data_IF_079024517093
#
_entry.id   IF_079024517093
#
_cell.length_a   1.000
_cell.length_b   1.000
_cell.length_c   1.000
_cell.angle_alpha   90.00
_cell.angle_beta   90.00
_cell.angle_gamma   90.00
#
_symmetry.space_group_name_H-M   'P 1'
#
loop_
_entity.id
_entity.type
_entity.pdbx_description
1 polymer ?
#
# COMPACT_ATOMS: atom_id res chain seq x y z
N UNK A 1 -84.23 23.70 7.29
CA UNK A 1 -83.80 22.39 7.25
C UNK A 1 -81.96 22.83 6.84
N UNK A 2 -80.73 22.88 8.02
CA UNK A 2 -79.46 23.08 7.65
C UNK A 2 -79.01 22.76 6.66
N UNK A 3 -77.81 23.62 6.03
CA UNK A 3 -77.11 24.22 6.40
C UNK A 3 -76.11 25.40 5.44
N UNK A 4 -75.98 26.47 5.53
CA UNK A 4 -75.02 27.55 5.16
C UNK A 4 -73.22 26.62 4.70
N UNK A 5 -73.30 26.98 3.20
CA UNK A 5 -71.69 27.35 3.19
C UNK A 5 -71.20 28.84 2.76
N UNK A 6 -70.35 28.66 3.36
CA UNK A 6 -69.22 30.63 2.86
C UNK A 6 -67.91 30.07 2.54
N UNK A 7 -67.63 30.22 1.65
CA UNK A 7 -66.07 30.51 1.08
C UNK A 7 -64.79 31.48 1.83
N UNK A 8 -63.62 30.34 2.18
CA UNK A 8 -62.73 31.43 2.17
C UNK A 8 -61.87 30.86 1.21
N UNK A 9 -61.03 31.97 1.03
CA UNK A 9 -59.61 31.32 0.32
C UNK A 9 -58.24 31.51 1.56
N UNK A 10 -57.31 30.47 1.36
CA UNK A 10 -56.20 30.37 1.97
C UNK A 10 -54.80 30.54 1.11
N UNK A 11 -54.07 31.98 1.49
CA UNK A 11 -53.02 31.88 1.08
C UNK A 11 -51.46 31.29 1.80
N UNK A 12 -51.39 30.41 1.31
CA UNK A 12 -50.20 29.57 1.80
C UNK A 12 -48.45 30.85 1.75
N UNK A 13 -48.32 30.71 2.43
CA UNK A 13 -46.70 31.30 2.86
C UNK A 13 -45.96 29.97 3.17
N UNK A 14 -44.69 29.62 2.55
CA UNK A 14 -44.01 28.87 2.61
C UNK A 14 -42.82 29.33 3.68
N UNK A 15 -42.56 29.09 4.73
CA UNK A 15 -41.67 28.65 5.78
C UNK A 15 -40.03 28.46 5.30
N UNK A 16 -39.49 29.05 4.74
CA UNK A 16 -38.11 28.15 5.12
C UNK A 16 -37.40 28.43 6.11
N UNK A 17 -37.17 27.30 6.86
CA UNK A 17 -36.54 26.58 7.92
C UNK A 17 -35.05 26.01 7.90
N UNK A 18 -34.20 26.77 8.04
CA UNK A 18 -32.40 27.04 7.80
C UNK A 18 -32.37 25.60 8.64
N UNK A 19 -31.99 24.26 8.20
CA UNK A 19 -31.23 23.63 8.57
C UNK A 19 -29.66 23.68 8.79
N UNK A 20 -28.84 24.23 9.90
CA UNK A 20 -27.48 24.02 10.36
C UNK A 20 -27.58 22.46 10.31
N UNK A 21 -27.09 21.53 9.35
CA UNK A 21 -26.18 20.95 9.39
C UNK A 21 -25.24 20.82 10.37
N UNK A 22 -24.71 20.38 11.39
CA UNK A 22 -23.35 20.26 11.89
C UNK A 22 -23.12 19.06 11.40
N UNK A 23 -21.74 18.74 10.63
CA UNK A 23 -21.33 17.61 10.58
C UNK A 23 -21.06 16.77 11.90
N UNK A 24 -21.09 15.40 12.11
CA UNK A 24 -20.62 14.55 13.42
C UNK A 24 -19.12 14.93 13.40
N UNK A 25 -18.72 15.16 14.65
CA UNK A 25 -17.21 15.12 15.06
C UNK A 25 -17.23 13.85 15.31
N UNK A 26 -15.85 14.27 13.81
CA UNK A 26 -14.72 12.60 13.92
C UNK A 26 -14.45 12.35 15.40
N UNK A 27 -14.36 10.78 15.41
CA UNK A 27 -14.08 10.60 17.01
C UNK A 27 -12.63 10.52 16.92
N UNK A 28 -12.02 11.01 17.94
CA UNK A 28 -10.71 11.30 18.44
C UNK A 28 -10.32 9.87 18.46
N UNK A 29 -9.14 9.38 17.88
CA UNK A 29 -8.22 8.07 17.70
C UNK A 29 -7.45 8.55 19.42
N UNK A 30 -7.02 7.29 19.62
CA UNK A 30 -6.40 7.45 21.36
C UNK A 30 -4.77 6.82 20.75
N UNK A 31 -3.57 7.00 21.04
CA UNK A 31 -3.01 6.33 21.52
C UNK A 31 -2.90 5.67 22.41
N UNK A 32 -2.57 4.59 22.64
CA UNK A 32 -2.57 3.68 23.62
C UNK A 32 -1.33 3.31 24.53
N UNK A 33 -0.89 3.54 25.71
CA UNK A 33 0.38 3.44 26.22
C UNK A 33 -0.22 2.15 27.64
N UNK A 34 1.13 1.66 27.38
CA UNK A 34 0.99 0.88 28.93
C UNK A 34 2.62 0.94 29.15
N UNK A 35 3.15 1.54 30.21
CA UNK A 35 3.87 1.87 31.01
C UNK A 35 4.79 0.68 31.97
N UNK A 36 3.67 -0.47 32.26
CA UNK A 36 4.04 -1.33 33.47
C UNK A 36 4.28 -0.72 35.04
N UNK A 37 4.48 0.04 34.80
CA UNK A 37 4.69 1.19 36.28
C UNK A 37 3.40 0.65 37.33
N UNK A 38 2.08 0.61 36.86
CA UNK A 38 0.83 0.72 37.72
C UNK A 38 0.65 -1.14 37.92
N UNK A 39 -0.16 -1.51 39.29
CA UNK A 39 -0.02 -2.56 39.46
C UNK A 39 0.55 -3.31 40.04
N UNK A 40 0.71 -4.71 40.49
CA UNK A 40 1.61 -5.65 40.82
C UNK A 40 1.67 -7.04 40.90
N UNK A 41 2.95 -7.41 40.52
CA UNK A 41 3.01 -9.42 40.35
C UNK A 41 4.47 -9.44 40.29
N UNK A 42 4.22 -10.39 41.60
CA UNK A 42 5.68 -10.79 42.20
C UNK A 42 6.73 -11.96 41.77
N UNK A 43 5.88 -12.65 41.44
CA UNK A 43 5.63 -14.17 40.66
C UNK A 43 5.48 -14.66 39.25
N UNK A 44 6.47 -15.36 39.09
CA UNK A 44 6.16 -15.86 37.36
C UNK A 44 5.12 -16.65 37.02
N UNK A 45 4.36 -17.43 38.09
CA UNK A 45 2.98 -18.20 37.48
C UNK A 45 1.70 -17.35 36.96
N UNK A 46 1.55 -18.00 35.75
CA UNK A 46 0.59 -17.63 34.76
C UNK A 46 -0.43 -16.33 36.12
N UNK A 47 -0.76 -15.49 35.82
CA UNK A 47 -1.92 -14.27 36.50
C UNK A 47 -2.61 -13.46 35.75
N UNK A 48 -3.74 -12.74 35.52
CA UNK A 48 -4.21 -11.21 35.33
C UNK A 48 -3.70 -10.63 35.88
N UNK A 49 -2.96 -9.47 35.73
CA UNK A 49 -2.73 -8.07 36.02
C UNK A 49 -3.50 -6.83 35.70
N UNK A 50 -4.09 -6.22 36.88
CA UNK A 50 -4.86 -4.51 35.99
C UNK A 50 -3.92 -3.85 35.73
N UNK A 51 -3.63 -3.26 34.45
CA UNK A 51 -2.81 -1.80 34.62
C UNK A 51 -3.18 -0.83 33.68
N UNK A 52 -2.83 0.27 33.96
CA UNK A 52 -3.12 1.76 33.26
C UNK A 52 -3.40 1.18 31.87
N UNK A 53 -3.16 0.66 31.29
CA UNK A 53 -3.99 0.80 29.78
C UNK A 53 -5.37 -0.76 29.49
N UNK A 54 -5.14 -1.17 30.98
CA UNK A 54 -6.34 -2.50 30.53
C UNK A 54 -5.47 -3.90 31.27
N UNK A 55 -6.11 -4.90 31.51
CA UNK A 55 -5.85 -5.97 31.94
C UNK A 55 -5.00 -6.64 30.78
N UNK A 56 -3.96 -7.15 31.54
CA UNK A 56 -2.97 -8.05 30.77
C UNK A 56 -2.75 -9.49 31.79
N UNK A 57 -2.73 -10.70 30.88
CA UNK A 57 -2.31 -11.93 31.71
C UNK A 57 -0.65 -11.80 31.42
N UNK A 58 -0.51 -11.98 32.78
CA UNK A 58 1.15 -12.49 32.52
C UNK A 58 1.80 -14.38 32.72
N UNK A 59 2.56 -14.79 32.03
CA UNK A 59 2.94 -15.75 32.02
C UNK A 59 4.36 -16.11 31.59
N UNK A 60 5.12 -16.95 32.59
CA UNK A 60 6.45 -16.61 33.05
C UNK A 60 6.78 -15.74 32.77
N UNK A 61 6.06 -14.44 33.68
CA UNK A 61 6.67 -13.07 33.35
C UNK A 61 6.14 -12.29 34.59
N UNK A 62 6.53 -11.11 35.43
CA UNK A 62 6.30 -10.20 36.52
C UNK A 62 6.73 -9.10 36.28
N UNK A 63 5.86 -8.06 37.37
CA UNK A 63 6.42 -6.70 37.40
C UNK A 63 7.84 -6.61 37.69
N UNK A 64 8.89 -6.15 37.50
CA UNK A 64 10.08 -5.65 38.18
C UNK A 64 10.75 -4.79 38.74
N UNK A 65 11.40 -4.26 39.27
CA UNK A 65 11.57 -2.78 40.24
C UNK A 65 12.66 -2.89 40.90
N UNK A 66 13.67 -4.23 40.24
CA UNK A 66 15.31 -4.55 41.48
C UNK A 66 15.98 -4.17 40.16
N UNK A 67 17.40 -3.91 41.09
CA UNK A 67 18.32 -2.77 40.72
C UNK A 67 18.89 -2.86 39.04
N UNK A 68 18.71 -4.42 38.87
CA UNK A 68 19.14 -5.33 37.38
C UNK A 68 17.51 -5.40 36.40
N UNK A 69 16.92 -4.76 37.02
CA UNK A 69 15.96 -4.15 35.65
C UNK A 69 16.14 -2.87 35.60
N UNK A 70 15.96 -2.90 33.98
CA UNK A 70 16.12 -1.78 33.04
C UNK A 70 14.90 -1.03 32.76
N UNK A 71 14.33 -0.17 33.43
CA UNK A 71 13.42 0.38 33.70
C UNK A 71 12.92 2.32 32.98
N UNK A 72 11.80 2.51 32.33
CA UNK A 72 11.59 3.41 32.01
C UNK A 72 10.98 4.46 32.98
N UNK A 73 11.09 4.10 34.16
CA UNK A 73 9.68 4.79 35.04
C UNK A 73 10.43 4.18 36.52
N UNK A 74 9.25 3.54 37.27
CA UNK A 74 9.32 2.71 38.54
C UNK A 74 9.01 1.04 38.26
N UNK A 75 8.92 0.55 37.18
CA UNK A 75 8.72 -0.98 36.62
C UNK A 75 8.62 -1.48 35.34
N UNK A 76 9.25 -2.53 34.64
CA UNK A 76 9.17 -3.30 33.72
C UNK A 76 8.74 -4.53 34.41
N UNK A 77 8.11 -4.87 32.25
CA UNK A 77 8.01 -6.93 32.48
C UNK A 77 8.82 -7.22 32.46
N UNK A 78 9.52 -8.11 33.73
CA UNK A 78 10.39 -9.00 33.50
C UNK A 78 9.82 -10.86 32.92
N UNK A 79 10.27 -10.95 31.57
CA UNK A 79 10.26 -12.42 30.81
C UNK A 79 11.06 -13.22 31.00
N UNK A 80 10.94 -14.50 31.24
CA UNK A 80 11.67 -15.86 30.94
C UNK A 80 11.25 -16.62 30.28
N UNK A 81 11.98 -18.00 29.88
CA UNK A 81 11.62 -18.88 29.35
C UNK A 81 10.95 -18.99 28.27
N UNK A 82 9.74 -19.24 27.65
CA UNK A 82 8.61 -19.09 26.63
C UNK A 82 7.88 -18.12 27.12
N UNK A 83 7.69 -17.08 28.27
CA UNK A 83 6.87 -16.30 28.80
C UNK A 83 6.00 -15.40 27.74
N UNK A 84 5.01 -15.39 28.10
CA UNK A 84 3.68 -14.48 27.64
C UNK A 84 3.42 -13.31 28.46
N UNK A 85 2.88 -11.97 27.68
CA UNK A 85 2.25 -11.02 28.26
C UNK A 85 1.07 -10.37 26.84
N UNK A 86 -0.16 -11.21 27.45
CA UNK A 86 -1.33 -10.99 26.65
C UNK A 86 -2.25 -9.83 27.20
N UNK A 87 -2.69 -8.97 25.63
CA UNK A 87 -4.32 -8.39 26.52
C UNK A 87 -4.96 -9.23 26.21
N UNK A 88 -5.56 -8.77 27.24
CA UNK A 88 -7.39 -9.82 28.30
C UNK A 88 -8.43 -8.62 27.35
N UNK A 89 -8.06 -7.38 26.52
CA UNK A 89 -8.73 -6.64 26.03
C UNK A 89 -8.46 -5.89 24.39
N UNK A 90 -9.41 -5.73 24.17
CA UNK A 90 -9.41 -5.53 22.69
C UNK A 90 -9.15 -3.47 22.47
N UNK A 91 -8.12 -3.04 21.90
CA UNK A 91 -8.31 -1.46 21.16
C UNK A 91 -9.09 -1.27 20.31
N UNK A 92 -10.55 -0.25 20.16
CA UNK A 92 -11.56 -0.18 19.18
C UNK A 92 -10.95 0.36 18.44
N UNK A 93 -9.99 1.17 17.91
CA UNK A 93 -9.19 2.05 17.14
C UNK A 93 -7.85 1.45 15.55
N UNK A 94 -7.97 -0.36 15.91
CA UNK A 94 -6.76 -0.74 15.48
C UNK A 94 -5.67 -0.32 15.59
N UNK A 95 -4.58 -1.19 14.77
CA UNK A 95 -3.14 -0.82 15.53
C UNK A 95 -2.51 -0.09 13.83
N UNK A 96 -1.74 0.78 14.03
CA UNK A 96 -0.87 1.09 12.77
C UNK A 96 0.85 0.76 13.38
N UNK A 97 1.24 0.96 14.60
CA UNK A 97 2.41 1.10 14.98
C UNK A 97 2.32 0.37 16.13
N UNK A 98 3.45 -0.33 16.54
CA UNK A 98 3.48 -0.73 17.99
C UNK A 98 5.25 -0.80 18.22
N UNK A 99 5.29 0.02 19.00
CA UNK A 99 7.13 0.51 19.96
C UNK A 99 6.84 -0.27 21.29
N UNK A 100 7.80 -0.97 21.84
CA UNK A 100 8.15 -2.02 22.92
C UNK A 100 9.94 -1.73 23.15
N UNK A 101 9.98 -0.88 24.13
CA UNK A 101 10.94 -0.79 25.02
C UNK A 101 11.50 -2.18 25.27
N UNK A 102 12.74 -2.60 25.26
CA UNK A 102 13.62 -3.66 25.88
C UNK A 102 15.31 -4.01 26.43
N UNK A 103 15.65 -4.21 26.72
CA UNK A 103 16.93 -4.77 27.37
C UNK A 103 16.85 -6.19 28.04
N UNK A 104 18.27 -6.73 27.89
CA UNK A 104 18.86 -7.74 28.97
C UNK A 104 18.28 -7.44 30.39
N UNK A 105 17.98 -8.29 31.08
CA UNK A 105 18.05 -8.41 33.01
C UNK A 105 19.15 -8.08 33.52
N UNK A 106 20.05 -7.01 33.50
CA UNK A 106 21.46 -6.59 34.43
C UNK A 106 22.25 -7.44 33.65
N UNK A 107 22.61 -8.54 33.25
CA UNK A 107 24.24 -8.92 32.33
C UNK A 107 23.61 -10.61 32.09
N UNK A 108 21.99 -11.10 31.92
CA UNK A 108 21.84 -11.95 31.54
C UNK A 108 22.03 -12.09 30.07
N UNK A 109 22.25 -13.58 29.57
CA UNK A 109 21.99 -13.66 28.12
C UNK A 109 20.96 -13.32 27.10
N UNK A 110 21.75 -12.84 25.60
CA UNK A 110 21.18 -12.77 24.82
C UNK A 110 19.78 -13.57 24.62
N UNK A 111 18.63 -12.99 24.18
CA UNK A 111 17.43 -13.12 24.67
C UNK A 111 16.45 -12.87 23.11
N UNK A 112 15.66 -13.30 22.48
CA UNK A 112 14.74 -13.29 21.29
C UNK A 112 13.17 -12.95 22.53
N UNK A 113 12.36 -11.76 21.50
CA UNK A 113 11.09 -11.79 21.51
C UNK A 113 9.99 -11.45 20.38
N UNK A 114 8.85 -11.99 19.93
CA UNK A 114 8.06 -11.46 18.96
C UNK A 114 7.02 -10.54 19.44
N UNK A 115 6.13 -9.94 18.82
CA UNK A 115 4.95 -9.11 18.66
C UNK A 115 3.70 -10.10 17.80
N UNK A 116 2.94 -10.70 18.59
CA UNK A 116 1.77 -11.24 17.97
C UNK A 116 0.34 -9.98 18.01
N UNK A 117 -0.43 -9.98 17.06
CA UNK A 117 -2.32 -9.95 16.86
C UNK A 117 -3.06 -10.74 17.07
N UNK A 118 -4.38 -10.36 17.38
CA UNK A 118 -5.03 -11.14 17.30
C UNK A 118 -6.19 -9.82 16.52
N UNK A 119 -6.62 -9.93 15.84
CA UNK A 119 -8.21 -8.99 15.33
C UNK A 119 -9.90 -9.39 14.91
N UNK A 120 -10.49 -9.15 15.53
CA UNK A 120 -11.90 -9.60 15.31
C UNK A 120 -12.44 -9.01 14.20
N UNK A 121 -11.61 -8.40 12.92
CA UNK A 121 -12.40 -8.31 11.74
C UNK A 121 -11.72 -9.14 10.89
N UNK A 122 -10.21 -9.32 11.20
CA UNK A 122 -9.12 -9.49 10.14
C UNK A 122 -8.71 -11.22 10.50
N UNK A 123 -9.63 -12.36 10.44
CA UNK A 123 -9.23 -13.86 11.35
C UNK A 123 -9.34 -13.83 12.39
N UNK A 124 -10.63 -13.50 12.77
CA UNK A 124 -11.26 -13.65 14.03
C UNK A 124 -10.64 -15.32 14.82
N UNK A 125 -10.06 -15.13 15.90
CA UNK A 125 -9.58 -15.51 16.77
C UNK A 125 -8.22 -16.01 16.50
N UNK A 126 -7.51 -16.14 15.53
CA UNK A 126 -5.77 -16.69 15.50
C UNK A 126 -5.19 -15.46 15.47
N UNK A 127 -4.25 -15.78 16.47
CA UNK A 127 -3.00 -14.73 17.00
C UNK A 127 -2.13 -14.95 15.30
N UNK A 128 -1.25 -13.85 15.10
CA UNK A 128 -0.59 -13.33 13.80
C UNK A 128 0.43 -12.94 14.22
N UNK A 129 1.92 -13.57 13.67
CA UNK A 129 2.69 -12.66 14.04
C UNK A 129 3.52 -11.46 13.28
N UNK A 130 3.71 -10.42 13.77
CA UNK A 130 4.12 -8.90 13.15
C UNK A 130 5.54 -8.72 13.13
N UNK A 131 5.82 -8.60 12.38
CA UNK A 131 7.36 -8.42 11.63
C UNK A 131 8.70 -9.89 12.24
N UNK A 132 9.86 -9.78 11.93
CA UNK A 132 10.69 -10.38 12.62
C UNK A 132 10.51 -10.84 14.33
N UNK A 133 11.09 -12.03 14.67
CA UNK A 133 12.04 -11.83 15.99
C UNK A 133 12.76 -10.86 16.44
N UNK A 134 13.00 -10.14 17.50
CA UNK A 134 13.97 -8.48 17.58
C UNK A 134 14.52 -9.35 18.84
N UNK A 135 16.12 -9.32 18.81
CA UNK A 135 16.74 -10.04 19.36
C UNK A 135 17.60 -9.20 20.60
N UNK A 136 17.39 -8.97 21.58
CA UNK A 136 18.11 -8.21 22.82
C UNK A 136 19.54 -8.81 23.09
N UNK A 137 20.33 -8.04 22.93
CA UNK A 137 21.72 -8.11 23.50
C UNK A 137 22.39 -7.43 24.20
N UNK A 138 22.40 -6.03 25.05
CA UNK A 138 22.16 -5.06 25.37
C UNK A 138 21.23 -4.73 26.81
N UNK A 139 22.07 -4.36 27.82
CA UNK A 139 21.40 -4.10 28.95
C UNK A 139 20.65 -2.72 29.09
N UNK A 140 21.04 -1.60 28.09
CA UNK A 140 20.11 -0.38 27.95
C UNK A 140 19.09 -0.38 27.37
N UNK A 141 18.18 0.42 27.61
CA UNK A 141 16.79 0.31 26.65
C UNK A 141 16.81 0.74 25.16
N UNK A 142 16.47 -0.20 24.36
CA UNK A 142 16.09 -0.18 23.21
C UNK A 142 14.90 0.02 22.86
N UNK A 143 14.48 0.84 21.91
CA UNK A 143 13.14 0.38 21.64
C UNK A 143 13.22 -0.61 20.28
N UNK A 144 12.40 -1.44 20.05
CA UNK A 144 11.97 -2.42 18.91
C UNK A 144 10.65 -1.26 18.12
N UNK A 145 10.60 -1.95 17.31
CA UNK A 145 9.31 -0.87 16.42
C UNK A 145 9.00 -1.70 15.87
N UNK A 146 7.33 -2.04 15.62
CA UNK A 146 6.48 -3.00 14.64
C UNK A 146 5.55 -1.77 13.73
N UNK A 147 5.39 -2.42 12.60
CA UNK A 147 4.45 -1.82 11.97
C UNK A 147 2.90 -3.05 11.48
N UNK A 148 2.44 -2.63 12.02
CA UNK A 148 1.36 -3.56 12.37
C UNK A 148 0.39 -3.35 11.18
N UNK A 149 -0.10 -2.24 10.87
CA UNK A 149 -1.37 -1.82 10.08
C UNK A 149 -2.64 -2.97 9.73
N UNK A 150 -2.89 -2.76 11.04
CA UNK A 150 -4.12 -3.42 10.90
C UNK A 150 -5.57 -2.57 11.46
N UNK A 151 -6.39 -2.85 10.87
CA UNK A 151 -7.98 -2.08 10.96
C UNK A 151 -8.83 -2.38 12.21
N UNK A 152 -9.57 -2.03 12.61
CA UNK A 152 -10.62 -2.43 13.78
C UNK A 152 -9.89 -3.20 15.23
N UNK A 153 -10.80 -3.68 15.49
CA UNK A 153 -10.69 -4.14 16.99
C UNK A 153 -9.45 -5.13 17.28
N UNK A 154 -8.29 -4.84 17.56
CA UNK A 154 -7.15 -5.75 18.00
C UNK A 154 -6.34 -5.70 18.98
N UNK A 155 -6.06 -6.52 19.59
CA UNK A 155 -5.58 -6.79 20.79
C UNK A 155 -3.76 -7.89 20.63
N UNK A 156 -2.79 -7.54 21.41
CA UNK A 156 -1.81 -7.76 21.37
C UNK A 156 -0.75 -9.32 22.13
N UNK A 157 0.08 -10.29 22.22
CA UNK A 157 0.77 -10.98 22.90
C UNK A 157 2.03 -10.88 22.31
N UNK A 158 2.66 -10.11 23.43
CA UNK A 158 4.10 -10.39 23.45
C UNK A 158 5.14 -11.87 23.91
N UNK A 159 5.62 -12.17 23.01
CA UNK A 159 6.09 -13.83 23.23
C UNK A 159 7.81 -13.92 23.30
N UNK A 160 8.15 -14.27 24.73
CA UNK A 160 9.72 -14.33 24.07
C UNK A 160 10.14 -15.84 23.63
N UNK A 161 10.88 -16.28 22.65
CA UNK A 161 10.53 -16.77 21.97
C UNK A 161 12.54 -17.69 21.82
N UNK A 162 13.34 -17.04 22.37
CA UNK A 162 15.30 -17.43 22.67
C UNK A 162 15.83 -16.99 23.62
N UNK A 163 16.85 -17.50 24.35
CA UNK A 163 17.42 -17.18 25.50
C UNK A 163 17.11 -18.18 26.47
N UNK A 164 16.42 -18.51 26.53
CA UNK A 164 15.73 -19.84 27.88
C UNK A 164 15.50 -19.45 28.95
N UNK A 165 16.59 -19.62 30.06
CA UNK A 165 16.00 -18.78 31.37
C UNK A 165 16.59 -17.34 31.61
N UNK A 166 17.30 -17.19 30.26
CA UNK A 166 17.70 -15.64 30.53
C UNK A 166 16.32 -14.58 30.39
N UNK A 167 16.38 -13.72 31.61
CA UNK A 167 15.46 -13.05 31.42
C UNK A 167 15.51 -11.48 31.00
N UNK A 168 14.31 -11.40 30.30
CA UNK A 168 14.35 -9.63 29.58
C UNK A 168 13.24 -8.98 30.42
N UNK A 169 13.71 -7.82 30.04
CA UNK A 169 12.84 -6.39 30.58
C UNK A 169 12.22 -5.90 29.03
N UNK A 170 10.99 -5.46 29.47
CA UNK A 170 9.78 -5.34 28.68
C UNK A 170 9.22 -3.88 28.70
N UNK A 171 9.32 -2.64 28.26
CA UNK A 171 8.47 -1.47 29.41
C UNK A 171 8.06 -0.69 27.87
N UNK A 172 7.53 -0.07 28.36
CA UNK A 172 6.73 1.63 27.54
C UNK A 172 6.56 0.59 25.83
N UNK A 173 4.96 -0.25 26.45
CA UNK A 173 4.41 -0.57 25.20
C UNK A 173 3.83 0.29 24.65
N UNK A 174 3.78 0.94 23.32
CA UNK A 174 2.80 1.69 22.75
C UNK A 174 2.08 1.53 21.44
N UNK A 175 0.66 1.71 21.54
CA UNK A 175 0.14 1.53 20.29
C UNK A 175 -0.18 3.02 19.80
N UNK A 176 0.09 2.95 18.38
CA UNK A 176 -0.41 4.35 17.64
C UNK A 176 -2.06 3.28 16.75
N UNK A 177 -3.06 4.05 16.85
CA UNK A 177 -4.64 3.29 16.70
C UNK A 177 -3.83 3.75 14.84
N UNK A 178 -4.95 2.47 14.74
CA UNK A 178 -5.08 2.20 12.80
C UNK A 178 -5.57 3.85 12.85
N UNK A 179 -5.33 4.92 12.05
CA UNK A 179 -5.98 5.41 11.85
C UNK A 179 -6.69 5.45 10.23
N UNK A 180 -7.79 5.03 10.14
CA UNK A 180 -8.52 5.63 8.52
C UNK A 180 -7.91 7.10 8.16
N UNK A 181 -7.09 7.65 8.96
CA UNK A 181 -6.52 8.47 8.68
C UNK A 181 -5.38 8.39 7.92
N UNK A 182 -5.13 8.87 6.96
CA UNK A 182 -3.72 8.51 5.94
C UNK A 182 -2.38 8.20 6.50
N UNK A 183 -1.75 7.70 6.16
CA UNK A 183 -0.14 7.29 6.28
C UNK A 183 0.32 8.97 6.77
N UNK A 184 1.15 9.06 7.83
CA UNK A 184 1.87 10.14 7.97
C UNK A 184 3.16 10.02 6.50
N UNK A 185 3.83 11.54 6.17
CA UNK A 185 4.69 11.15 5.29
C UNK A 185 5.84 9.92 5.40
N UNK A 186 6.26 9.24 4.30
CA UNK A 186 7.55 8.65 4.96
C UNK A 186 8.44 9.49 5.53
N UNK A 187 9.09 8.59 6.03
CA UNK A 187 10.53 9.36 6.87
C UNK A 187 11.24 9.86 5.55
N UNK A 188 10.85 11.67 6.15
CA UNK A 188 12.40 12.46 4.76
C UNK A 188 13.84 12.05 5.04
N UNK A 189 13.47 10.82 4.05
CA UNK A 189 14.85 9.79 3.65
C UNK A 189 14.54 8.46 3.05
N UNK A 190 13.54 8.35 2.44
CA UNK A 190 14.05 7.82 1.16
C UNK A 190 14.08 8.61 -0.03
N UNK A 191 14.88 8.15 -0.61
CA UNK A 191 15.21 9.28 -2.14
C UNK A 191 13.72 10.08 -2.99
N UNK A 192 13.94 11.46 -2.65
CA UNK A 192 12.85 12.18 -3.61
C UNK A 192 12.79 11.12 -4.92
N UNK A 193 12.22 10.79 -5.82
CA UNK A 193 12.04 10.56 -7.16
C UNK A 193 11.67 9.14 -6.58
N UNK A 194 11.23 8.18 -5.57
CA UNK A 194 11.28 6.59 -5.84
C UNK A 194 10.08 6.69 -6.66
N UNK A 195 10.46 4.96 -7.08
CA UNK A 195 9.10 4.90 -7.89
C UNK A 195 7.34 4.31 -7.42
N UNK A 196 7.50 4.07 -6.00
CA UNK A 196 6.12 3.94 -5.13
C UNK A 196 6.23 5.02 -4.44
N UNK A 197 6.28 6.29 -4.19
CA UNK A 197 6.52 7.67 -4.06
C UNK A 197 4.69 7.60 -4.01
N UNK A 198 3.87 7.46 -4.16
CA UNK A 198 2.57 7.36 -4.47
C UNK A 198 1.64 6.56 -3.64
N UNK A 199 2.95 4.69 -3.02
CA UNK A 199 2.30 4.15 -2.50
C UNK A 199 2.72 2.68 -3.71
N UNK A 200 2.14 1.67 -2.84
CA UNK A 200 2.49 0.61 -3.18
C UNK A 200 0.83 -0.31 -3.42
N UNK A 201 0.10 0.00 -4.45
CA UNK A 201 -1.31 -0.47 -5.36
C UNK A 201 -1.76 -1.85 -4.59
N UNK A 202 -1.12 -2.56 -4.27
CA UNK A 202 -1.50 -4.11 -3.49
C UNK A 202 -1.06 -5.01 -2.59
N UNK A 203 -0.09 -3.61 -1.64
CA UNK A 203 1.13 -4.85 -0.54
C UNK A 203 1.84 -5.16 -1.47
N UNK A 204 1.73 -5.10 -2.40
CA UNK A 204 3.25 -6.54 -3.22
C UNK A 204 4.50 -6.53 -2.66
N UNK A 205 5.25 -7.78 -2.04
CA UNK A 205 5.83 -7.87 -1.43
C UNK A 205 7.30 -8.66 -2.33
N UNK A 206 8.68 -8.52 -1.90
CA UNK A 206 9.34 -9.70 -2.39
C UNK A 206 9.48 -10.72 -1.57
N UNK A 207 8.24 -11.00 -2.19
CA UNK A 207 8.49 -12.44 -1.21
C UNK A 207 7.71 -13.65 -1.98
N UNK A 208 8.98 -15.36 -2.50
CA UNK A 208 8.70 -16.10 -3.14
C UNK A 208 6.98 -16.88 -3.02
N UNK A 209 6.51 -16.32 -1.43
CA UNK A 209 5.35 -16.90 -0.94
C UNK A 209 4.25 -16.41 -1.56
N UNK A 210 4.75 -14.60 -1.80
CA UNK A 210 3.20 -14.05 -2.71
C UNK A 210 3.74 -14.36 -4.26
N UNK A 211 3.34 -15.48 -5.05
CA UNK A 211 4.20 -15.51 -6.37
C UNK A 211 2.82 -14.85 -7.47
N UNK A 212 1.62 -14.46 -7.06
CA UNK A 212 0.91 -13.13 -7.77
C UNK A 212 0.79 -11.99 -7.35
N UNK A 213 1.67 -11.56 -6.34
CA UNK A 213 1.53 -10.28 -6.27
C UNK A 213 3.25 -9.91 -5.79
N UNK A 214 4.64 -10.34 -6.71
CA UNK A 214 5.67 -10.36 -5.91
C UNK A 214 5.96 -9.15 -6.36
N UNK A 215 6.91 -8.08 -5.54
CA UNK A 215 7.39 -6.87 -5.70
C UNK A 215 8.53 -6.97 -6.54
N UNK A 216 9.11 -6.69 -7.57
CA UNK A 216 10.46 -6.31 -8.41
C UNK A 216 10.59 -4.41 -8.34
N UNK A 217 11.44 -4.61 -7.47
CA UNK A 217 11.98 -2.96 -7.33
C UNK A 217 13.30 -2.81 -8.48
N UNK A 218 13.12 -2.30 -9.33
CA UNK A 218 14.09 -2.06 -10.14
C UNK A 218 15.14 -0.40 -9.95
N UNK A 219 15.73 -0.24 -10.70
CA UNK A 219 16.31 1.82 -10.86
C UNK A 219 15.48 2.46 -11.60
N UNK A 220 14.20 1.98 -12.76
CA UNK A 220 14.03 2.54 -13.21
C UNK A 220 12.16 2.39 -12.60
N UNK A 221 11.95 1.40 -12.44
CA UNK A 221 10.50 1.26 -12.25
C UNK A 221 10.46 0.24 -11.39
N UNK A 222 8.98 -0.08 -10.62
CA UNK A 222 8.66 -0.86 -9.73
C UNK A 222 7.24 -1.51 -10.04
N UNK A 223 7.18 -2.97 -10.14
CA UNK A 223 6.84 -3.73 -10.54
C UNK A 223 5.67 -4.78 -9.53
N UNK A 224 4.48 -4.94 -9.49
CA UNK A 224 3.85 -6.39 -8.68
C UNK A 224 3.92 -7.16 -9.76
N UNK A 225 4.74 -8.34 -9.81
CA UNK A 225 4.67 -9.48 -10.63
C UNK A 225 3.43 -10.24 -10.36
N UNK A 226 2.75 -10.78 -11.38
CA UNK A 226 1.94 -11.90 -11.20
C UNK A 226 2.43 -13.48 -11.93
N UNK A 227 3.29 -14.32 -11.26
CA UNK A 227 3.95 -15.78 -11.94
C UNK A 227 2.91 -16.65 -12.78
N UNK A 228 1.50 -16.24 -12.12
CA UNK A 228 0.38 -17.59 -12.96
C UNK A 228 -0.06 -16.50 -14.13
N UNK A 229 0.08 -15.53 -13.77
CA UNK A 229 -0.67 -14.58 -15.70
C UNK A 229 0.26 -14.65 -16.51
N UNK A 230 1.51 -14.51 -16.29
CA UNK A 230 3.09 -14.30 -17.09
C UNK A 230 2.88 -13.08 -17.41
N UNK A 231 2.49 -11.96 -16.62
CA UNK A 231 2.44 -10.70 -16.99
C UNK A 231 2.16 -9.71 -15.07
N UNK A 232 2.59 -8.60 -15.49
CA UNK A 232 2.52 -7.21 -14.34
C UNK A 232 0.85 -7.47 -13.65
N UNK A 233 0.42 -7.14 -12.36
CA UNK A 233 -0.47 -6.65 -11.91
C UNK A 233 -0.61 -5.27 -12.15
N UNK A 234 0.73 -4.73 -11.72
CA UNK A 234 1.03 -2.66 -12.23
C UNK A 234 2.13 -2.77 -12.27
N UNK A 235 2.72 -1.71 -12.32
CA UNK A 235 4.21 -0.84 -13.03
C UNK A 235 3.99 0.70 -12.58
N UNK A 236 4.66 0.87 -11.62
CA UNK A 236 4.85 2.43 -11.57
C UNK A 236 6.04 2.57 -11.56
N UNK A 237 5.90 4.35 -12.07
CA UNK A 237 7.10 4.71 -12.50
C UNK A 237 7.20 6.29 -12.11
N UNK A 238 7.93 6.72 -11.68
CA UNK A 238 8.67 8.21 -11.56
C UNK A 238 8.92 8.67 -12.86
N UNK A 239 8.48 9.95 -13.40
CA UNK A 239 8.82 10.25 -14.69
C UNK A 239 8.90 11.94 -14.44
N UNK A 240 10.37 12.58 -14.65
CA UNK A 240 10.89 13.67 -14.82
C UNK A 240 12.04 14.15 -15.52
N UNK A 241 12.34 15.10 -16.14
CA UNK A 241 13.63 15.72 -17.06
C UNK A 241 15.12 14.51 -16.62
N UNK A 242 15.17 14.39 -15.56
CA UNK A 242 16.32 13.17 -15.12
C UNK A 242 16.67 11.78 -16.12
N UNK A 243 14.96 11.25 -16.15
CA UNK A 243 14.62 10.13 -16.87
C UNK A 243 15.08 10.25 -18.31
N UNK A 244 14.85 11.67 -19.11
CA UNK A 244 15.11 12.38 -20.20
C UNK A 244 16.58 12.06 -20.76
N UNK A 245 16.87 11.81 -21.97
CA UNK A 245 17.94 11.71 -22.50
C UNK A 245 18.19 11.77 -23.79
N UNK A 246 19.40 10.99 -24.54
CA UNK A 246 19.53 10.56 -25.64
C UNK A 246 19.87 9.83 -26.08
N UNK A 247 19.76 8.55 -25.10
CA UNK A 247 19.77 6.82 -25.23
C UNK A 247 19.13 7.00 -26.11
N UNK A 248 19.28 6.13 -27.68
CA UNK A 248 18.52 5.67 -28.88
C UNK A 248 17.43 4.28 -27.83
N UNK A 249 16.74 3.87 -28.91
CA UNK A 249 15.32 2.83 -28.30
C UNK A 249 16.21 1.40 -28.40
N UNK A 250 16.47 0.60 -27.55
CA UNK A 250 17.43 -0.50 -27.48
C UNK A 250 16.56 -1.82 -28.10
N UNK A 251 15.09 -1.92 -28.09
CA UNK A 251 14.45 -3.14 -28.69
C UNK A 251 14.96 -4.64 -28.08
N UNK A 252 15.73 -4.59 -27.43
CA UNK A 252 16.45 -6.00 -26.88
C UNK A 252 15.48 -6.60 -26.05
N UNK A 253 14.41 -7.03 -25.85
CA UNK A 253 13.59 -7.95 -25.76
C UNK A 253 13.71 -8.64 -25.09
N UNK A 254 13.86 -9.14 -23.75
CA UNK A 254 14.49 -10.38 -23.27
C UNK A 254 13.92 -10.50 -22.00
N UNK A 255 14.22 -11.93 -21.07
CA UNK A 255 13.53 -12.72 -20.04
C UNK A 255 14.06 -11.80 -19.13
N UNK A 256 13.45 -11.59 -17.66
CA UNK A 256 14.15 -11.27 -16.73
C UNK A 256 14.62 -12.30 -15.58
N UNK A 257 16.01 -12.51 -15.92
CA UNK A 257 16.33 -13.16 -15.47
C UNK A 257 16.34 -13.41 -13.63
N UNK A 258 16.02 -11.76 -13.35
CA UNK A 258 15.72 -11.84 -11.38
C UNK A 258 14.86 -12.70 -11.11
N UNK A 259 13.63 -12.82 -12.01
CA UNK A 259 12.70 -13.65 -11.51
C UNK A 259 12.90 -14.79 -10.75
N UNK A 260 12.30 -15.18 -9.28
CA UNK A 260 12.62 -16.65 -8.85
C UNK A 260 13.15 -18.01 -9.70
N UNK A 261 14.09 -18.58 -9.12
CA UNK A 261 14.20 -19.95 -10.03
C UNK A 261 12.92 -21.32 -10.05
N UNK A 262 12.81 -21.35 -11.25
CA UNK A 262 12.01 -22.33 -11.39
C UNK A 262 10.19 -21.33 -12.03
N UNK A 263 10.77 -20.21 -11.84
CA UNK A 263 9.07 -19.78 -12.42
C UNK A 263 9.26 -19.21 -14.09
N UNK A 264 8.32 -19.55 -14.18
CA UNK A 264 7.99 -19.39 -15.96
C UNK A 264 8.66 -17.86 -16.64
N UNK A 265 9.54 -17.76 -17.25
CA UNK A 265 10.61 -16.60 -17.58
C UNK A 265 9.70 -16.33 -19.02
N UNK A 266 8.80 -15.23 -19.00
CA UNK A 266 8.61 -14.77 -20.55
C UNK A 266 9.33 -14.28 -21.95
N UNK A 267 9.78 -15.37 -22.56
CA UNK A 267 11.08 -14.79 -23.61
C UNK A 267 10.60 -13.78 -24.70
N UNK A 268 11.18 -13.17 -25.46
CA UNK A 268 10.99 -12.27 -26.85
C UNK A 268 10.26 -13.42 -27.39
N UNK A 269 10.32 -14.16 -27.63
CA UNK A 269 9.30 -15.29 -28.78
C UNK A 269 7.99 -15.61 -27.77
N UNK A 270 7.92 -14.96 -26.91
CA UNK A 270 6.56 -15.82 -26.22
C UNK A 270 4.96 -15.18 -26.87
N UNK A 271 5.07 -14.13 -27.32
CA UNK A 271 4.38 -13.17 -28.46
C UNK A 271 4.11 -13.23 -29.49
N UNK A 272 5.06 -13.98 -30.39
CA UNK A 272 4.73 -13.90 -31.95
C UNK A 272 4.25 -15.18 -32.21
N UNK A 273 3.11 -15.14 -33.60
CA UNK A 273 2.47 -15.11 -34.25
C UNK A 273 1.14 -15.06 -33.21
N UNK A 274 1.02 -14.19 -32.04
CA UNK A 274 -0.52 -13.81 -31.17
C UNK A 274 -1.45 -12.72 -32.04
N UNK A 275 -0.75 -11.65 -32.46
CA UNK A 275 -1.33 -10.95 -33.03
C UNK A 275 -1.82 -10.04 -32.17
N UNK A 276 -0.87 -9.81 -30.86
CA UNK A 276 -0.95 -9.28 -29.75
C UNK A 276 0.90 -8.49 -29.81
N UNK A 277 0.88 -6.91 -29.73
CA UNK A 277 2.19 -6.34 -29.49
C UNK A 277 2.68 -6.84 -28.29
N UNK A 278 4.16 -6.37 -27.64
CA UNK A 278 4.56 -6.62 -26.65
C UNK A 278 4.51 -5.07 -25.60
N UNK A 279 3.41 -4.86 -25.48
CA UNK A 279 3.11 -3.83 -24.98
C UNK A 279 3.26 -3.34 -23.33
N UNK A 280 4.61 -2.28 -23.54
CA UNK A 280 5.23 -1.93 -22.20
C UNK A 280 4.20 -1.25 -21.19
N UNK A 281 4.11 -1.10 -20.13
CA UNK A 281 3.53 -0.59 -18.72
C UNK A 281 4.93 0.95 -18.91
N UNK A 282 6.20 0.59 -18.34
CA UNK A 282 6.97 1.63 -18.38
C UNK A 282 6.87 1.75 -19.41
N UNK A 283 6.69 2.90 -20.56
CA UNK A 283 7.50 2.90 -21.99
C UNK A 283 8.59 3.26 -22.11
N UNK A 284 9.42 3.23 -23.41
CA UNK A 284 11.20 3.15 -23.17
C UNK A 284 11.10 4.74 -23.59
N UNK A 285 10.34 5.18 -24.50
CA UNK A 285 10.63 6.69 -24.30
C UNK A 285 10.65 7.71 -23.15
N UNK A 286 9.98 7.18 -22.01
CA UNK A 286 10.28 7.58 -20.42
C UNK A 286 11.75 6.80 -19.97
N UNK A 287 12.40 6.94 -20.38
CA UNK A 287 13.68 6.22 -19.87
C UNK A 287 15.28 6.27 -20.95
N UNK A 288 15.17 7.65 -21.70
CA UNK A 288 16.72 8.07 -22.39
C UNK A 288 17.47 8.35 -21.80
N UNK A 289 17.95 8.57 -20.52
CA UNK A 289 19.19 9.32 -19.66
C UNK A 289 20.43 8.20 -20.29
N UNK A 290 20.27 6.91 -19.44
CA UNK A 290 21.11 5.89 -20.27
C UNK A 290 20.25 4.85 -21.04
N UNK A 291 21.31 4.18 -21.61
CA UNK A 291 21.06 3.04 -22.32
C UNK A 291 20.86 1.66 -21.59
N UNK A 292 21.21 1.90 -20.24
CA UNK A 292 20.79 1.00 -19.29
C UNK A 292 19.76 1.14 -19.55
N UNK A 293 18.74 2.29 -18.80
CA UNK A 293 17.84 2.75 -18.70
C UNK A 293 16.95 2.06 -19.07
N UNK A 294 17.38 2.45 -20.48
CA UNK A 294 16.20 1.87 -21.82
C UNK A 294 15.83 0.64 -22.16
N UNK A 295 17.29 0.03 -22.09
CA UNK A 295 17.35 -1.29 -21.92
C UNK A 295 16.32 -1.90 -21.18
N UNK A 296 16.36 -1.65 -19.94
CA UNK A 296 15.33 -2.06 -18.71
C UNK A 296 14.01 -2.31 -19.09
N UNK A 297 13.54 -1.24 -19.92
CA UNK A 297 12.17 -1.25 -19.78
C UNK A 297 11.51 -2.73 -21.18
N UNK A 298 12.79 -3.29 -21.30
CA UNK A 298 12.36 -4.84 -22.34
C UNK A 298 12.43 -5.79 -21.94
N UNK A 299 12.95 -5.88 -20.77
CA UNK A 299 12.56 -6.75 -19.86
C UNK A 299 10.88 -7.58 -19.81
N UNK A 300 10.36 -8.78 -19.89
CA UNK A 300 9.73 -8.95 -20.42
C UNK A 300 8.86 -8.89 -19.16
N UNK A 301 9.05 -8.80 -18.11
CA UNK A 301 7.74 -8.37 -16.73
C UNK A 301 7.76 -7.02 -16.89
N UNK A 302 8.01 -6.30 -17.54
CA UNK A 302 7.09 -4.63 -17.90
C UNK A 302 5.78 -5.30 -19.06
N UNK A 303 6.15 -6.24 -19.54
CA UNK A 303 5.07 -6.46 -20.83
C UNK A 303 3.61 -7.21 -20.76
N UNK A 304 2.88 -6.32 -20.99
CA UNK A 304 1.29 -7.22 -21.32
C UNK A 304 1.25 -7.15 -23.26
N UNK A 305 -0.11 -8.45 -23.06
CA UNK A 305 -0.68 -8.65 -24.31
C UNK A 305 -1.51 -7.19 -24.80
N UNK A 306 -0.94 -6.87 -25.59
CA UNK A 306 -2.16 -5.21 -26.28
C UNK A 306 -2.11 -5.55 -27.17
N UNK A 307 -3.24 -5.05 -27.78
CA UNK A 307 -4.08 -4.98 -29.17
C UNK A 307 -2.64 -3.70 -29.62
N UNK A 308 -2.88 -4.00 -31.42
CA UNK A 308 -2.40 -2.98 -31.87
C UNK A 308 -3.04 -2.07 -31.99
N UNK A 309 -4.25 -1.48 -31.92
CA UNK A 309 -4.91 -0.29 -31.79
C UNK A 309 -4.63 0.18 -30.52
N UNK A 310 -4.59 -0.38 -29.36
CA UNK A 310 -4.45 0.33 -27.95
C UNK A 310 -3.14 0.34 -27.69
N UNK A 311 -2.03 0.07 -28.33
CA UNK A 311 -1.14 -0.18 -27.86
C UNK A 311 -0.28 1.56 -28.93
N UNK A 312 -0.59 1.25 -30.49
CA UNK A 312 0.43 2.20 -31.02
C UNK A 312 -0.68 3.50 -31.92
N UNK A 313 -1.99 3.55 -30.68
CA UNK A 313 -2.56 4.57 -30.70
C UNK A 313 -3.46 5.10 -29.96
N UNK A 314 -4.22 4.72 -28.81
CA UNK A 314 -4.76 5.19 -27.29
C UNK A 314 -3.00 5.62 -26.92
N UNK A 315 -2.48 4.20 -26.34
CA UNK A 315 -1.72 4.41 -25.28
C UNK A 315 -0.44 5.00 -26.02
N UNK A 316 -0.30 5.04 -27.41
CA UNK A 316 1.16 6.42 -27.57
C UNK A 316 1.00 7.31 -27.72
N UNK A 317 -0.30 7.77 -27.60
CA UNK A 317 -0.99 8.92 -27.91
C UNK A 317 -0.87 9.93 -26.43
N UNK A 318 -1.58 9.20 -25.31
CA UNK A 318 -0.68 9.63 -24.26
C UNK A 318 -0.01 9.57 -23.59
N UNK A 319 1.02 8.84 -24.20
CA UNK A 319 2.29 8.75 -23.36
C UNK A 319 2.74 9.88 -23.90
N UNK A 320 2.73 10.15 -25.53
CA UNK A 320 3.26 11.62 -25.86
C UNK A 320 3.05 12.55 -25.16
N UNK A 321 1.46 12.56 -24.26
CA UNK A 321 1.17 14.02 -23.97
C UNK A 321 1.52 13.74 -22.52
N UNK A 322 1.64 12.64 -21.79
CA UNK A 322 2.91 12.82 -20.19
C UNK A 322 3.64 13.29 -20.96
N UNK A 323 4.61 12.97 -21.91
CA UNK A 323 5.83 13.86 -21.86
C UNK A 323 5.93 15.58 -21.59
N UNK A 324 5.10 15.91 -22.83
CA UNK A 324 4.64 17.16 -23.09
C UNK A 324 4.23 18.10 -21.45
N UNK A 325 3.77 17.35 -20.79
CA UNK A 325 3.71 17.74 -19.56
C UNK A 325 4.69 17.94 -18.74
N UNK A 326 5.81 17.16 -18.93
CA UNK A 326 7.46 16.93 -18.19
C UNK A 326 7.87 17.91 -19.08
N UNK A 327 8.04 18.20 -20.12
CA UNK A 327 8.26 19.26 -20.75
C UNK A 327 7.83 20.69 -20.62
N UNK A 328 6.88 20.94 -20.16
CA UNK A 328 6.25 22.01 -19.43
C UNK A 328 6.54 22.21 -17.91
N UNK A 329 7.93 21.42 -17.64
CA UNK A 329 7.66 21.64 -16.04
C UNK A 329 7.29 21.36 -14.74
N UNK A 330 6.35 20.18 -15.34
CA UNK A 330 5.80 18.93 -14.28
C UNK A 330 7.00 18.28 -14.13
N UNK A 331 6.57 16.82 -13.39
CA UNK A 331 7.05 15.56 -12.66
C UNK A 331 5.26 14.97 -12.63
N UNK A 332 5.80 13.65 -13.42
CA UNK A 332 4.71 12.30 -13.12
C UNK A 332 4.95 11.63 -12.17
N UNK A 333 3.82 11.16 -11.47
CA UNK A 333 4.20 9.90 -11.23
C UNK A 333 3.03 9.06 -11.37
N UNK A 334 3.22 7.99 -12.30
CA UNK A 334 2.72 7.30 -13.04
C UNK A 334 2.32 5.35 -12.34
N UNK A 335 1.16 4.99 -13.04
CA UNK A 335 1.08 3.71 -12.23
C UNK A 335 0.16 3.45 -13.68
N UNK A 336 0.10 2.10 -14.10
CA UNK A 336 -0.39 1.10 -14.92
C UNK A 336 -0.39 -0.20 -14.80
N UNK A 337 -1.47 -0.85 -15.50
CA UNK A 337 -2.03 -2.05 -14.45
C UNK A 337 -3.00 -2.84 -16.24
N UNK A 338 -3.45 -3.94 -15.95
CA UNK A 338 -4.36 -4.51 -16.72
C UNK A 338 -5.01 -5.50 -16.09
N UNK A 339 -6.33 -5.58 -16.30
CA UNK A 339 -7.60 -6.57 -15.83
C UNK A 339 -8.10 -7.64 -16.70
N UNK A 340 -9.19 -7.90 -16.19
CA UNK A 340 -10.07 -8.96 -17.24
C UNK A 340 -9.03 -10.35 -17.91
N UNK A 341 -10.05 -10.89 -18.61
CA UNK A 341 -9.69 -11.91 -19.45
C UNK A 341 -10.42 -11.39 -21.01
N UNK A 342 -9.43 -12.07 -22.18
CA UNK A 342 -9.67 -11.70 -23.16
C UNK A 342 -9.65 -10.43 -24.01
N UNK A 343 -8.73 -10.33 -24.66
CA UNK A 343 -8.47 -9.35 -25.65
C UNK A 343 -8.59 -9.47 -26.86
N UNK A 344 -8.50 -8.73 -28.09
CA UNK A 344 -8.58 -9.23 -29.34
C UNK A 344 -7.51 -8.20 -30.29
N UNK A 345 -6.41 -8.93 -30.63
CA UNK A 345 -5.42 -8.99 -31.43
C UNK A 345 -5.58 -8.93 -32.52
N UNK A 346 -5.01 -8.78 -33.55
CA UNK A 346 -4.85 -8.54 -35.23
C UNK A 346 -5.12 -10.17 -35.83
N UNK A 347 -4.75 -11.35 -34.99
CA UNK A 347 -4.84 -12.36 -34.96
C UNK A 347 -7.14 -13.03 -34.33
N UNK A 348 -7.57 -12.10 -34.03
CA UNK A 348 -8.35 -12.28 -33.37
C UNK A 348 -8.92 -12.01 -31.76
N UNK A 349 -9.97 -12.73 -31.12
CA UNK A 349 -9.97 -12.84 -29.70
C UNK A 349 -8.85 -13.91 -29.24
N UNK A 350 -8.26 -13.90 -27.76
CA UNK A 350 -7.27 -14.35 -26.88
C UNK A 350 -7.50 -14.57 -25.73
N UNK A 351 -7.93 -15.37 -24.91
CA UNK A 351 -8.11 -15.50 -23.18
C UNK A 351 -6.64 -15.60 -22.90
N UNK A 352 -5.70 -16.31 -23.73
CA UNK A 352 -4.24 -16.26 -23.14
C UNK A 352 -3.34 -16.64 -24.58
N UNK A 353 -2.17 -16.26 -24.27
CA UNK A 353 -0.84 -16.68 -25.55
C UNK A 353 0.24 -17.58 -24.96
N UNK A 354 0.92 -17.95 -25.96
CA UNK A 354 2.18 -18.36 -25.42
C UNK A 354 2.01 -20.26 -24.68
N UNK A 355 0.53 -20.73 -25.02
CA UNK A 355 0.55 -22.18 -24.81
C UNK A 355 -0.44 -21.97 -23.48
N UNK A 356 -0.75 -21.08 -23.11
CA UNK A 356 -1.64 -20.69 -21.90
C UNK A 356 -0.71 -20.13 -20.62
N UNK A 357 0.40 -19.37 -21.05
CA UNK A 357 1.19 -19.49 -20.31
C UNK A 357 1.18 -17.57 -19.67
N UNK A 358 0.77 -16.99 -20.66
CA UNK A 358 0.57 -15.57 -20.46
C UNK A 358 -1.01 -15.46 -20.86
N UNK A 359 -1.62 -14.49 -19.79
CA UNK A 359 -3.00 -13.97 -19.73
C UNK A 359 -3.42 -12.68 -20.62
N UNK A 360 -4.14 -12.89 -21.17
CA UNK A 360 -4.71 -11.51 -22.42
C UNK A 360 -5.56 -10.73 -21.36
N UNK A 361 -4.99 -9.63 -21.06
CA UNK A 361 -6.11 -8.79 -20.42
C UNK A 361 -7.36 -8.56 -21.36
N UNK A 362 -8.52 -7.82 -20.92
CA UNK A 362 -9.42 -7.15 -21.78
C UNK A 362 -9.49 -5.76 -21.50
N UNK A 363 -8.65 -5.06 -20.62
CA UNK A 363 -9.09 -3.82 -20.44
C UNK A 363 -7.29 -3.21 -19.86
N UNK A 364 -7.24 -2.17 -20.33
CA UNK A 364 -5.93 -1.36 -19.95
C UNK A 364 -6.01 -0.27 -18.84
N UNK A 365 -5.13 -0.14 -18.25
CA UNK A 365 -5.82 1.33 -17.72
C UNK A 365 -4.03 1.94 -16.88
N UNK A 366 -4.44 3.19 -16.81
CA UNK A 366 -2.76 4.39 -16.35
C UNK A 366 -3.66 4.80 -15.31
N UNK A 367 -3.34 5.81 -14.31
CA UNK A 367 -3.22 6.77 -13.41
C UNK A 367 -2.26 7.63 -13.45
N UNK A 368 -2.22 8.88 -13.37
CA UNK A 368 -1.08 9.86 -13.72
C UNK A 368 -1.17 11.28 -12.48
N UNK A 369 -0.50 11.24 -11.55
CA UNK A 369 -0.54 12.42 -10.99
C UNK A 369 0.66 13.52 -11.67
N UNK A 370 -0.04 14.50 -11.79
CA UNK A 370 0.54 15.70 -12.28
C UNK A 370 1.12 16.89 -11.31
N UNK A 371 2.29 16.75 -11.43
CA UNK A 371 2.84 18.01 -10.22
C UNK A 371 3.80 18.89 -11.15
N UNK A 372 3.63 20.09 -10.89
CA UNK A 372 5.09 20.61 -11.23
C UNK A 372 6.57 20.52 -10.54
N UNK A 373 7.50 20.13 -10.80
CA UNK A 373 8.90 20.27 -10.73
C UNK A 373 9.02 20.65 -9.03
N UNK A 374 8.78 19.82 -7.96
CA UNK A 374 9.03 20.55 -6.45
C UNK A 374 9.87 19.06 -6.13
N UNK A 375 9.88 19.34 -4.27
CA UNK A 375 10.11 18.29 -3.11
C UNK A 375 8.93 18.55 -2.35
N UNK A 376 9.10 17.11 -1.70
CA UNK A 376 8.21 16.22 -0.70
C UNK A 376 6.53 16.36 -1.88
N UNK A 377 6.76 15.56 -2.64
CA UNK A 377 5.83 15.10 -3.49
C UNK A 377 4.42 14.69 -3.14
N UNK A 378 4.46 13.85 -2.11
CA UNK A 378 3.34 13.39 -1.52
C UNK A 378 2.32 14.69 -0.49
N UNK A 379 3.22 15.54 -0.17
CA UNK A 379 2.81 16.87 0.87
C UNK A 379 2.30 17.80 -0.42
N UNK A 380 2.05 17.73 -1.48
CA UNK A 380 1.91 18.62 -2.81
C UNK A 380 0.89 18.15 -3.60
N UNK A 381 0.42 16.97 -3.01
CA UNK A 381 -0.90 16.45 -4.00
C UNK A 381 -2.05 17.18 -2.97
N UNK A 382 -2.95 17.69 -3.84
CA UNK A 382 -4.40 18.02 -3.00
C UNK A 382 -5.40 17.96 -3.81
N UNK A 383 -6.80 18.47 -3.38
CA UNK A 383 -7.96 18.56 -4.20
C UNK A 383 -7.81 19.07 -5.61
N UNK A 384 -6.62 20.06 -5.70
CA UNK A 384 -6.44 20.97 -7.14
C UNK A 384 -5.49 20.39 -7.66
N UNK A 385 -4.92 19.29 -7.29
CA UNK A 385 -3.88 18.56 -8.43
C UNK A 385 -4.89 17.65 -9.31
N UNK A 386 -3.84 17.89 -10.92
CA UNK A 386 -4.57 16.93 -11.54
C UNK A 386 -3.94 15.61 -12.02
N UNK A 387 -5.12 15.03 -11.72
CA UNK A 387 -4.67 13.24 -11.38
C UNK A 387 -5.57 12.50 -13.24
N UNK A 388 -4.94 11.94 -13.91
CA UNK A 388 -5.62 11.49 -14.73
C UNK A 388 -5.38 10.24 -15.16
N UNK A 389 -6.99 9.55 -15.02
CA UNK A 389 -7.15 8.08 -14.89
C UNK A 389 -7.91 8.11 -15.97
N UNK A 390 -7.07 6.90 -16.62
CA UNK A 390 -7.78 6.00 -18.22
C UNK A 390 -8.09 4.34 -18.38
N UNK A 391 -8.97 4.06 -18.91
CA UNK A 391 -9.70 2.41 -18.85
C UNK A 391 -9.74 2.32 -20.06
N UNK A 392 -9.19 1.92 -20.88
CA UNK A 392 -9.17 1.87 -22.28
C UNK A 392 -9.41 0.36 -22.51
N UNK A 393 -10.57 -0.40 -23.73
CA UNK A 393 -10.67 -1.54 -23.99
C UNK A 393 -9.44 -2.07 -24.83
N UNK A 394 -8.82 -3.43 -24.43
CA UNK A 394 -7.85 -4.37 -25.19
C UNK A 394 -8.08 -4.72 -26.62
N UNK A 395 -8.47 -3.98 -27.28
CA UNK A 395 -9.15 -4.42 -28.72
C UNK A 395 -8.57 -3.76 -29.68
N UNK A 396 -9.79 -4.12 -30.84
CA UNK A 396 -9.27 -3.10 -32.57
C UNK A 396 -9.51 -2.09 -32.56
N UNK A 397 -10.87 -1.29 -31.14
CA UNK A 397 -11.96 -0.49 -31.31
C UNK A 397 -11.14 0.87 -30.83
N UNK A 398 -9.93 0.64 -30.37
CA UNK A 398 -9.08 1.44 -29.66
C UNK A 398 -9.13 2.85 -30.68
N UNK A 399 -8.77 3.94 -30.41
CA UNK A 399 -8.55 5.08 -30.97
C UNK A 399 -7.70 6.20 -30.64
N UNK A 400 -7.09 7.15 -31.29
CA UNK A 400 -6.11 8.22 -30.38
C UNK A 400 -7.07 8.95 -29.51
N UNK A 401 -8.10 9.24 -29.69
CA UNK A 401 -8.59 10.31 -29.18
C UNK A 401 -8.90 9.64 -27.48
N UNK A 402 -7.66 9.28 -26.38
CA UNK A 402 -8.00 8.93 -25.57
C UNK A 402 -8.52 9.05 -24.69
N UNK A 403 -8.78 10.90 -24.63
CA UNK A 403 -9.77 11.38 -23.71
C UNK A 403 -10.92 10.66 -23.39
N UNK A 404 -11.62 9.89 -24.17
CA UNK A 404 -12.99 9.70 -24.52
C UNK A 404 -13.29 8.04 -23.42
N UNK A 405 -11.61 7.80 -22.71
CA UNK A 405 -11.69 6.45 -21.95
C UNK A 405 -10.87 7.01 -20.94
N UNK A 406 -11.04 8.17 -20.19
CA UNK A 406 -11.49 9.06 -18.83
C UNK A 406 -11.95 8.00 -17.75
N UNK A 407 -12.16 7.88 -16.58
CA UNK A 407 -12.58 7.25 -15.55
C UNK A 407 -12.03 8.00 -14.04
N UNK A 408 -12.51 7.77 -12.97
CA UNK A 408 -12.28 8.18 -11.81
C UNK A 408 -10.99 7.18 -11.42
N UNK A 409 -10.28 7.43 -10.46
CA UNK A 409 -9.16 6.32 -10.16
C UNK A 409 -10.29 5.41 -8.98
N UNK A 410 -11.18 5.45 -8.38
CA UNK A 410 -12.08 4.72 -7.67
C UNK A 410 -12.59 3.83 -8.82
N UNK A 411 -12.91 4.26 -10.06
CA UNK A 411 -13.83 3.21 -10.54
C UNK A 411 -12.42 2.22 -11.15
N UNK A 412 -11.31 2.38 -11.57
CA UNK A 412 -10.36 2.06 -12.02
C UNK A 412 -9.92 0.83 -10.35
N UNK A 413 -10.08 1.11 -8.87
CA UNK A 413 -9.75 0.21 -8.08
C UNK A 413 -10.87 -0.61 -7.49
N UNK A 414 -11.95 0.03 -8.13
CA UNK A 414 -13.24 -0.61 -8.14
C UNK A 414 -13.42 -2.28 -9.44
N UNK A 415 -12.93 -1.95 -10.02
CA UNK A 415 -12.30 -3.13 -11.24
C UNK A 415 -11.00 -3.59 -10.92
N UNK A 416 -10.44 -3.20 -10.14
CA UNK A 416 -8.92 -4.22 -9.53
C UNK A 416 -8.93 -4.81 -8.55
N UNK A 417 -9.55 -4.08 -7.56
CA UNK A 417 -8.93 -4.73 -6.35
C UNK A 417 -7.91 -3.72 -5.48
N UNK A 418 -6.96 -2.70 -5.96
CA UNK A 418 -6.39 -2.40 -5.67
C UNK A 418 -6.49 -0.87 -5.10
N UNK A 419 -5.60 -0.37 -4.38
CA UNK A 419 -5.76 0.99 -3.70
C UNK A 419 -4.55 1.69 -3.87
N UNK A 420 -4.77 2.41 -5.28
CA UNK A 420 -3.95 3.48 -5.67
C UNK A 420 -4.22 4.48 -4.89
N UNK A 421 -2.34 5.28 -4.95
CA UNK A 421 -2.26 6.38 -4.17
C UNK A 421 -2.36 6.48 -2.93
N UNK A 422 -2.29 5.08 -2.59
CA UNK A 422 -2.12 4.91 -1.31
C UNK A 422 -1.10 5.39 -0.30
N UNK A 423 0.04 6.05 -0.68
CA UNK A 423 1.22 6.92 0.02
C UNK A 423 0.18 8.18 0.35
N UNK A 424 -1.37 8.99 -0.30
CA UNK A 424 -1.85 9.91 0.09
C UNK A 424 -2.94 9.63 0.97
N UNK A 425 -2.24 11.28 1.51
CA UNK A 425 -3.71 11.47 2.63
C UNK A 425 -5.09 10.53 2.09
N UNK A 426 -5.87 10.08 2.98
CA UNK A 426 -7.35 10.02 2.62
C UNK A 426 -8.18 10.42 2.26
N UNK A 427 -7.97 11.75 2.82
CA UNK A 427 -8.84 12.87 2.66
C UNK A 427 -8.60 13.60 1.23
N UNK A 428 -7.15 13.42 1.16
CA UNK A 428 -6.77 14.02 -0.46
C UNK A 428 -7.27 12.49 -1.73
N UNK A 429 -7.08 11.44 -1.08
CA UNK A 429 -7.47 10.34 -1.86
C UNK A 429 -8.91 10.47 -2.16
N UNK A 430 -9.74 10.64 -1.36
CA UNK A 430 -11.12 10.56 -1.05
C UNK A 430 -11.72 11.84 -2.38
N UNK A 431 -10.82 12.89 -2.43
CA UNK A 431 -11.26 14.12 -2.91
C UNK A 431 -10.45 14.50 -4.37
N UNK A 432 -9.48 13.43 -4.72
CA UNK A 432 -9.10 13.06 -6.14
C UNK A 432 -9.34 12.42 -6.49
N UNK A 433 -9.75 10.75 -6.32
CA UNK A 433 -9.96 9.66 -6.58
C UNK A 433 -11.45 9.26 -7.23
N UNK A 434 -12.27 10.30 -6.90
CA UNK A 434 -13.67 10.17 -7.06
C UNK A 434 -13.99 11.52 -8.45
N UNK A 435 -12.77 12.20 -8.82
CA UNK A 435 -13.40 12.81 -10.19
C UNK A 435 -12.36 12.34 -11.20
N UNK A 436 -13.16 12.46 -12.41
CA UNK A 436 -12.99 12.29 -13.54
C UNK A 436 -11.97 13.75 -14.69
N UNK A 437 -11.19 13.40 -14.64
CA UNK A 437 -10.19 14.19 -15.67
C UNK A 437 -11.16 14.96 -16.62
N UNK A 438 -10.89 15.93 -16.32
CA UNK A 438 -11.65 17.04 -18.16
C UNK A 438 -10.85 17.98 -18.84
N UNK A 439 -9.67 17.58 -18.38
CA UNK A 439 -8.40 18.66 -19.05
C UNK A 439 -7.96 18.75 -20.20
N UNK A 440 -7.20 19.56 -21.04
CA UNK A 440 -6.62 18.56 -22.07
C UNK A 440 -6.03 17.88 -22.38
N UNK A 441 -5.80 17.09 -23.64
CA UNK A 441 -5.57 15.88 -23.97
C UNK A 441 -4.55 15.59 -25.09
N UNK A 442 -3.92 17.28 -24.93
CA UNK A 442 -3.10 16.87 -26.37
C UNK A 442 -2.19 18.85 -26.16
#
# INVERSE_FOLDING_TARGET
MLLFTTSWRVRVWTLLVGLCLTAPAALAQTTTTESFDSGSKAGYAAASVTLSSGSWTFDDALLGSDANDHVAGVKAARIRNAGRLTMEFFLPDGAATVTVRHALYGTDGGSGFELWYQSQVCSPGTWIKVGGTVITNAPNLQTASFAVNVPGQVRFELRKVSGGTARLNLDDFVVAPFASTPPPPPPATGPENDHLTMGNPSGAVADINQPTNYLLSKPQYAVSYNRDQGKPNWVSWYLADVWTGTAARQNDFRTDNTLPAGWYQVGSSSYSGSGFDRGHNCPSADRTSTVADNSATFLMTNMIPQSPANNQKTWATQEGYSRTLVDAGNELYIIMGSYGLGGTGTNGYAATIDGGRIRVPNRVWKVIVVLPVGTNDVSRVSSSTRIIAIDAPNDQSATTDWGQYRVSVDAIEAATGLDLLSALPLSVQEAVEAKVDNGPTK
#
